data_IF_319258920414
#
_entry.id   IF_319258920414
#
_cell.length_a   1.000
_cell.length_b   1.000
_cell.length_c   1.000
_cell.angle_alpha   90.00
_cell.angle_beta   90.00
_cell.angle_gamma   90.00
#
_symmetry.space_group_name_H-M   'P 1'
#
loop_
_entity.id
_entity.type
_entity.pdbx_description
1 polymer ?
#
# COMPACT_ATOMS: atom_id res chain seq x y z
N UNK A 1 -76.70 61.17 53.52
CA UNK A 1 -76.87 60.79 52.15
C UNK A 1 -75.82 60.66 51.34
N UNK A 2 -76.07 59.04 51.23
CA UNK A 2 -75.18 57.86 49.96
C UNK A 2 -74.61 58.27 49.06
N UNK A 3 -73.34 58.32 48.76
CA UNK A 3 -72.76 58.34 46.88
C UNK A 3 -71.70 57.21 47.52
N UNK A 4 -71.94 56.02 46.72
CA UNK A 4 -71.07 55.13 46.52
C UNK A 4 -70.11 55.07 45.53
N UNK A 5 -68.65 55.31 45.77
CA UNK A 5 -68.04 55.03 44.70
C UNK A 5 -67.68 53.45 44.49
N UNK A 6 -67.86 53.27 43.25
CA UNK A 6 -67.39 51.96 42.72
C UNK A 6 -65.73 52.30 42.22
N UNK A 7 -64.68 51.66 42.65
CA UNK A 7 -63.32 51.55 41.94
C UNK A 7 -63.33 50.80 41.48
N UNK A 8 -63.14 51.16 39.73
CA UNK A 8 -63.11 49.63 38.86
C UNK A 8 -61.60 49.52 38.81
N UNK A 9 -61.34 48.35 39.42
CA UNK A 9 -59.85 47.15 39.23
C UNK A 9 -60.11 46.95 37.95
N UNK A 10 -58.78 47.64 37.34
CA UNK A 10 -58.45 47.22 35.63
C UNK A 10 -57.32 46.35 36.54
N UNK A 11 -57.76 44.74 36.19
CA UNK A 11 -56.51 44.28 36.14
C UNK A 11 -55.41 44.03 34.30
N UNK A 12 -54.68 44.71 35.06
CA UNK A 12 -53.67 44.78 33.85
C UNK A 12 -52.73 42.93 33.99
N UNK A 13 -52.97 42.30 32.47
CA UNK A 13 -52.59 40.92 32.64
C UNK A 13 -51.13 41.52 32.03
N UNK A 14 -50.40 41.08 32.96
CA UNK A 14 -48.89 40.92 32.45
C UNK A 14 -48.74 39.87 31.60
N UNK A 15 -48.22 40.01 30.27
CA UNK A 15 -47.58 39.48 29.32
C UNK A 15 -46.46 39.20 29.88
N UNK A 16 -46.44 37.44 30.42
CA UNK A 16 -44.94 37.45 30.49
C UNK A 16 -44.22 36.65 29.44
N UNK A 17 -43.18 37.29 29.39
CA UNK A 17 -42.07 37.44 27.93
C UNK A 17 -41.88 36.01 28.75
N UNK A 18 -42.11 35.07 27.70
CA UNK A 18 -41.92 33.61 27.22
C UNK A 18 -40.34 33.34 26.15
N UNK A 19 -40.04 34.63 26.15
CA UNK A 19 -38.95 34.71 25.27
C UNK A 19 -37.34 34.31 25.96
N UNK A 20 -37.07 34.61 27.27
CA UNK A 20 -36.12 34.39 28.01
C UNK A 20 -36.02 33.11 28.69
N UNK A 21 -36.85 31.87 28.55
CA UNK A 21 -37.10 30.59 29.37
C UNK A 21 -36.28 30.15 27.68
N UNK A 22 -36.18 29.74 26.83
CA UNK A 22 -36.05 29.07 25.62
C UNK A 22 -34.42 29.40 24.90
N UNK A 23 -33.66 30.19 25.18
CA UNK A 23 -31.97 30.97 25.14
C UNK A 23 -31.08 29.57 25.48
N UNK A 24 -31.26 29.19 26.29
CA UNK A 24 -30.99 27.76 27.29
C UNK A 24 -30.97 26.92 26.48
N UNK A 25 -32.03 26.21 26.02
CA UNK A 25 -32.14 25.36 25.28
C UNK A 25 -31.69 24.87 24.02
N UNK A 26 -31.62 26.18 23.27
CA UNK A 26 -31.19 26.55 21.51
C UNK A 26 -29.40 26.60 21.86
N UNK A 27 -29.48 26.76 22.99
CA UNK A 27 -27.62 26.49 23.17
C UNK A 27 -27.64 25.11 23.22
N UNK A 28 -28.32 24.55 24.26
CA UNK A 28 -27.83 23.04 24.11
C UNK A 28 -27.98 22.34 23.12
N UNK A 29 -28.94 22.68 22.02
CA UNK A 29 -29.23 21.95 20.90
C UNK A 29 -27.71 22.63 19.75
N UNK A 30 -27.45 23.50 19.55
CA UNK A 30 -26.34 24.06 18.80
C UNK A 30 -25.16 23.09 19.31
N UNK A 31 -24.70 23.17 20.83
CA UNK A 31 -23.63 22.25 21.13
C UNK A 31 -23.85 20.90 21.02
N UNK A 32 -25.04 20.48 20.93
CA UNK A 32 -25.19 18.92 20.83
C UNK A 32 -24.55 18.42 19.54
N UNK A 33 -25.43 19.16 18.39
CA UNK A 33 -24.90 19.15 17.14
C UNK A 33 -23.32 19.36 16.61
N UNK A 34 -22.83 20.61 17.04
CA UNK A 34 -21.42 20.77 17.57
C UNK A 34 -20.70 19.12 18.04
N UNK A 35 -21.30 19.03 18.78
CA UNK A 35 -20.32 17.74 19.29
C UNK A 35 -20.92 16.56 18.79
N UNK A 36 -21.75 15.93 17.92
CA UNK A 36 -22.25 14.88 17.03
C UNK A 36 -21.33 15.35 15.53
N UNK A 37 -21.16 16.83 15.14
CA UNK A 37 -20.38 16.68 14.26
C UNK A 37 -18.72 16.39 14.32
N UNK A 38 -18.23 16.66 15.75
CA UNK A 38 -16.92 16.44 16.33
C UNK A 38 -16.68 15.10 16.47
N UNK A 39 -17.79 14.43 16.33
CA UNK A 39 -17.59 12.52 16.89
C UNK A 39 -17.47 12.11 15.34
N UNK A 40 -18.44 12.66 14.36
CA UNK A 40 -18.14 12.08 12.83
C UNK A 40 -16.88 12.62 12.71
N UNK A 41 -16.12 13.83 12.83
CA UNK A 41 -14.74 14.49 12.21
C UNK A 41 -13.94 12.97 12.55
N UNK A 42 -14.12 13.17 13.91
CA UNK A 42 -13.07 11.98 14.26
C UNK A 42 -12.85 11.13 13.88
N UNK A 43 -13.82 10.18 13.61
CA UNK A 43 -14.27 8.86 13.31
C UNK A 43 -13.86 9.16 11.45
N UNK A 44 -13.49 10.08 10.79
CA UNK A 44 -13.38 9.94 9.66
C UNK A 44 -11.79 10.00 9.66
N UNK A 45 -11.42 10.93 10.83
CA UNK A 45 -9.86 10.96 11.03
C UNK A 45 -9.33 9.55 11.41
N UNK A 46 -9.96 8.67 12.38
CA UNK A 46 -9.48 7.76 12.64
C UNK A 46 -9.37 6.97 11.29
N UNK A 47 -10.65 6.62 11.05
CA UNK A 47 -10.39 5.94 9.50
C UNK A 47 -9.30 6.18 8.49
N UNK A 48 -8.89 7.46 8.53
CA UNK A 48 -7.99 7.78 7.63
C UNK A 48 -6.66 7.94 8.08
N UNK A 49 -6.53 7.48 9.24
CA UNK A 49 -5.26 7.52 9.93
C UNK A 49 -5.11 5.92 9.98
N UNK A 50 -5.90 5.00 10.36
CA UNK A 50 -5.82 3.76 9.78
C UNK A 50 -5.50 3.19 8.77
N UNK A 51 -6.26 3.57 7.39
CA UNK A 51 -5.91 3.50 6.46
C UNK A 51 -3.91 4.05 5.86
N UNK A 52 -3.84 5.14 5.89
CA UNK A 52 -2.50 5.72 5.78
C UNK A 52 -1.73 5.02 6.77
N UNK A 53 -1.59 4.46 7.71
CA UNK A 53 -0.80 2.98 8.62
C UNK A 53 -0.75 2.13 7.85
N UNK A 54 -1.60 1.66 7.41
CA UNK A 54 -1.49 0.36 6.66
C UNK A 54 -0.62 0.27 5.02
N UNK A 55 -1.31 1.49 4.28
CA UNK A 55 -0.33 1.89 3.84
C UNK A 55 1.16 1.91 3.49
N UNK A 56 1.64 2.86 4.69
CA UNK A 56 2.83 2.90 5.44
C UNK A 56 3.44 1.39 5.62
N UNK A 57 3.02 0.79 5.85
CA UNK A 57 3.06 -0.44 6.81
C UNK A 57 3.66 -1.37 5.23
N UNK A 58 2.84 -0.96 4.00
CA UNK A 58 2.88 -2.02 2.89
C UNK A 58 4.54 -1.58 2.33
N UNK A 59 4.39 0.07 2.40
CA UNK A 59 5.65 0.39 1.54
C UNK A 59 6.69 0.41 2.20
N UNK A 60 7.06 -0.08 3.60
CA UNK A 60 8.02 -0.31 4.15
C UNK A 60 8.56 -1.71 4.26
N UNK A 61 7.17 -2.83 4.30
CA UNK A 61 7.70 -4.01 3.70
C UNK A 61 7.95 -4.35 2.08
N UNK A 62 7.89 -3.42 1.01
CA UNK A 62 7.99 -3.30 0.11
C UNK A 62 9.61 -2.77 -0.13
N UNK A 63 10.06 -2.11 0.57
CA UNK A 63 11.37 -1.69 0.90
C UNK A 63 12.28 -2.39 1.21
N UNK A 64 12.20 -3.25 2.16
CA UNK A 64 12.98 -4.28 3.02
C UNK A 64 13.14 -5.81 2.03
N UNK A 65 11.96 -5.81 1.39
CA UNK A 65 11.76 -6.77 0.28
C UNK A 65 12.73 -6.63 -0.78
N UNK A 66 12.66 -4.84 -1.42
CA UNK A 66 13.80 -4.78 -2.53
C UNK A 66 15.15 -5.05 -2.12
N UNK A 67 15.35 -4.51 -0.38
CA UNK A 67 16.58 -4.67 -0.20
C UNK A 67 17.19 -6.16 -0.02
N UNK A 68 16.45 -7.15 -0.24
CA UNK A 68 16.96 -8.66 0.03
C UNK A 68 17.37 -9.13 -1.11
N UNK A 69 16.45 -8.47 -2.42
CA UNK A 69 16.97 -9.56 -3.74
C UNK A 69 18.24 -9.06 -4.12
N UNK A 70 19.28 -8.59 -3.68
CA UNK A 70 20.68 -8.23 -3.93
C UNK A 70 21.41 -9.41 -3.90
N UNK A 71 20.96 -10.64 -2.63
CA UNK A 71 21.26 -11.40 -1.63
C UNK A 71 20.71 -12.95 -2.58
N UNK A 72 19.72 -12.40 -2.99
CA UNK A 72 19.24 -13.94 -4.17
C UNK A 72 19.83 -13.96 -5.35
N UNK A 73 20.48 -12.51 -5.81
CA UNK A 73 21.20 -12.33 -7.12
C UNK A 73 22.62 -12.74 -6.89
N UNK A 74 23.24 -12.20 -5.84
CA UNK A 74 24.27 -12.72 -5.34
C UNK A 74 24.79 -14.40 -4.87
N UNK A 75 23.84 -15.10 -4.50
CA UNK A 75 24.09 -16.32 -4.86
C UNK A 75 23.75 -17.05 -5.59
N UNK A 76 22.76 -16.38 -7.24
CA UNK A 76 22.56 -16.84 -8.03
C UNK A 76 23.48 -17.16 -9.30
N UNK A 77 24.47 -16.13 -9.35
CA UNK A 77 25.47 -15.64 -9.27
C UNK A 77 26.52 -16.06 -9.27
N UNK A 78 27.02 -16.79 -7.90
CA UNK A 78 27.97 -16.97 -7.60
C UNK A 78 27.81 -18.87 -7.98
N UNK A 79 26.71 -19.40 -8.32
CA UNK A 79 26.22 -20.67 -8.55
C UNK A 79 26.82 -20.96 -9.96
N UNK A 80 26.93 -19.33 -11.11
CA UNK A 80 26.68 -19.68 -11.93
C UNK A 80 28.26 -19.81 -12.62
N UNK A 81 28.84 -19.25 -11.50
CA UNK A 81 30.64 -18.61 -11.75
C UNK A 81 31.18 -20.29 -11.21
N UNK A 82 30.78 -21.00 -10.34
CA UNK A 82 31.68 -22.22 -9.95
C UNK A 82 31.97 -23.21 -10.78
N UNK A 83 32.96 -23.19 -11.63
CA UNK A 83 33.23 -24.41 -12.10
C UNK A 83 33.92 -25.31 -11.82
N UNK A 84 33.40 -26.59 -12.07
CA UNK A 84 33.02 -28.22 -11.65
C UNK A 84 34.27 -29.09 -11.14
N UNK A 85 35.42 -27.99 -10.70
CA UNK A 85 36.27 -28.98 -9.41
C UNK A 85 36.04 -29.51 -8.23
N UNK A 86 36.21 -31.06 -8.02
CA UNK A 86 36.16 -31.68 -7.07
C UNK A 86 35.61 -31.42 -5.53
N UNK A 87 36.18 -30.27 -5.57
CA UNK A 87 36.64 -29.57 -3.80
C UNK A 87 35.67 -28.47 -3.82
N UNK A 88 34.66 -28.27 -5.06
CA UNK A 88 32.86 -27.05 -4.77
C UNK A 88 32.05 -27.67 -4.46
N UNK A 89 32.07 -29.23 -4.49
CA UNK A 89 30.62 -29.38 -4.50
C UNK A 89 29.84 -29.80 -3.39
N UNK A 90 30.40 -29.35 -2.30
CA UNK A 90 29.97 -28.94 -1.12
C UNK A 90 29.42 -27.72 -0.81
N UNK A 91 30.54 -26.79 -1.36
CA UNK A 91 29.47 -25.26 -1.64
C UNK A 91 28.77 -25.15 -2.69
N UNK A 92 28.68 -25.63 -3.79
CA UNK A 92 27.61 -25.93 -4.44
C UNK A 92 26.82 -25.94 -4.04
N UNK A 93 26.51 -27.22 -3.45
CA UNK A 93 24.98 -28.21 -2.71
C UNK A 93 24.41 -26.50 -1.18
N UNK A 94 25.54 -26.74 -0.66
CA UNK A 94 25.28 -25.56 0.66
C UNK A 94 24.81 -23.99 -0.12
N UNK A 95 25.14 -23.89 -1.44
CA UNK A 95 24.57 -22.35 -2.04
C UNK A 95 23.42 -22.72 -2.95
N UNK A 96 22.88 -23.92 -2.88
CA UNK A 96 21.81 -24.47 -3.22
C UNK A 96 20.44 -24.56 -2.68
N UNK A 97 20.90 -25.34 -1.35
CA UNK A 97 20.25 -24.79 -0.37
C UNK A 97 20.09 -23.52 0.60
N UNK A 98 20.93 -22.50 0.04
CA UNK A 98 20.46 -21.13 0.58
C UNK A 98 19.52 -20.47 -0.23
N UNK A 99 19.59 -20.89 -1.65
CA UNK A 99 18.83 -20.72 -2.71
C UNK A 99 16.84 -20.91 -2.93
N UNK A 100 17.04 -21.81 -2.27
CA UNK A 100 15.97 -22.56 -1.84
C UNK A 100 15.25 -22.50 -0.92
N UNK A 101 15.69 -22.17 0.27
CA UNK A 101 15.65 -21.11 1.28
C UNK A 101 14.90 -19.85 1.10
N UNK A 102 15.57 -18.97 0.52
CA UNK A 102 15.48 -17.78 0.07
C UNK A 102 13.69 -17.58 -0.92
N UNK A 103 14.06 -19.00 -1.91
CA UNK A 103 12.77 -19.04 -2.73
C UNK A 103 11.46 -19.54 -1.92
N UNK A 104 11.26 -19.93 -1.01
CA UNK A 104 10.53 -20.46 -0.30
C UNK A 104 10.24 -18.78 0.95
N UNK A 105 11.24 -18.19 1.29
CA UNK A 105 10.84 -16.90 1.67
C UNK A 105 10.54 -15.97 1.03
N UNK A 106 10.83 -15.52 -0.35
CA UNK A 106 9.98 -15.18 -1.35
C UNK A 106 8.10 -15.83 -1.22
N UNK A 107 8.13 -16.45 -1.55
CA UNK A 107 6.75 -17.64 -1.60
C UNK A 107 6.17 -17.24 -0.51
N UNK A 108 6.51 -17.10 0.59
CA UNK A 108 5.95 -16.89 1.95
C UNK A 108 5.82 -15.56 1.90
N UNK A 109 6.25 -14.62 1.42
CA UNK A 109 5.83 -13.13 1.12
C UNK A 109 5.05 -13.17 0.21
N UNK A 110 4.67 -13.33 -0.78
CA UNK A 110 3.78 -13.45 -1.94
C UNK A 110 4.62 -12.75 -2.97
N UNK A 111 6.50 -13.12 -2.97
CA UNK A 111 7.05 -12.30 -3.78
C UNK A 111 6.71 -13.46 -5.16
N UNK A 112 7.02 -13.32 -6.08
CA UNK A 112 6.74 -14.27 -7.59
C UNK A 112 7.78 -13.96 -8.59
N UNK A 113 8.49 -14.76 -8.78
CA UNK A 113 10.00 -14.52 -10.10
C UNK A 113 9.00 -13.88 -11.62
N UNK A 114 9.21 -13.16 -11.77
CA UNK A 114 8.69 -13.07 -13.57
C UNK A 114 9.69 -13.98 -14.48
N UNK A 115 8.81 -15.13 -14.89
CA UNK A 115 9.27 -15.62 -15.88
C UNK A 115 9.47 -15.06 -17.14
N UNK A 116 10.97 -14.12 -17.60
CA UNK A 116 10.78 -13.59 -19.08
C UNK A 116 11.32 -14.55 -20.20
N UNK A 117 12.09 -15.44 -19.84
CA UNK A 117 12.70 -16.11 -20.45
C UNK A 117 12.18 -16.65 -21.63
N UNK A 118 12.58 -16.26 -23.13
CA UNK A 118 11.55 -16.99 -23.82
C UNK A 118 10.18 -16.36 -24.66
N UNK A 119 9.81 -15.44 -23.14
CA UNK A 119 8.29 -14.42 -23.72
C UNK A 119 8.65 -13.24 -24.39
N UNK A 120 8.09 -12.61 -25.03
CA UNK A 120 7.66 -11.48 -25.57
C UNK A 120 8.15 -10.44 -24.55
N UNK A 121 8.61 -9.37 -25.12
CA UNK A 121 9.10 -8.22 -24.09
C UNK A 121 8.01 -7.74 -23.85
N UNK A 122 8.12 -7.63 -22.23
CA UNK A 122 6.53 -6.55 -22.14
C UNK A 122 7.76 -5.36 -21.53
N UNK A 123 7.02 -3.96 -21.67
CA UNK A 123 7.88 -2.70 -21.18
C UNK A 123 7.65 -2.68 -19.60
N UNK A 124 6.13 -3.29 -19.59
CA UNK A 124 5.51 -3.25 -17.97
C UNK A 124 6.28 -4.29 -16.78
N UNK A 125 7.02 -5.09 -17.45
CA UNK A 125 7.52 -6.66 -16.61
C UNK A 125 9.04 -6.38 -16.44
N UNK A 126 9.92 -6.07 -18.03
CA UNK A 126 11.10 -6.06 -18.51
C UNK A 126 11.72 -4.99 -18.88
N UNK A 127 12.98 -4.72 -18.31
CA UNK A 127 13.52 -3.69 -18.91
C UNK A 127 15.12 -4.29 -19.61
N UNK A 128 14.78 -3.66 -21.00
CA UNK A 128 16.18 -3.75 -22.43
C UNK A 128 17.14 -3.17 -21.68
N UNK A 129 18.28 -4.39 -21.70
CA UNK A 129 19.39 -3.71 -21.50
C UNK A 129 20.39 -3.94 -22.82
N UNK A 130 19.97 -4.92 -23.66
CA UNK A 130 20.23 -4.65 -24.91
C UNK A 130 19.87 -5.54 -26.05
N UNK A 131 20.44 -5.71 -27.17
CA UNK A 131 19.30 -6.42 -28.09
C UNK A 131 20.75 -7.51 -28.67
N UNK A 132 20.61 -8.84 -29.04
CA UNK A 132 21.57 -9.53 -29.35
C UNK A 132 21.25 -10.16 -30.62
N UNK A 133 21.41 -10.52 -31.95
CA UNK A 133 21.43 -11.46 -32.67
C UNK A 133 21.35 -13.06 -32.66
N UNK A 134 19.38 -13.45 -32.47
CA UNK A 134 19.57 -14.63 -32.03
C UNK A 134 18.81 -15.56 -33.53
N UNK A 135 19.66 -16.36 -33.90
CA UNK A 135 18.81 -17.01 -34.84
C UNK A 135 17.99 -18.45 -34.30
N UNK A 136 16.74 -18.00 -35.61
CA UNK A 136 15.53 -19.03 -35.02
C UNK A 136 15.06 -18.56 -34.17
N UNK A 137 14.93 -17.01 -33.72
CA UNK A 137 13.89 -16.70 -32.38
C UNK A 137 13.50 -15.65 -32.92
N UNK A 138 12.00 -15.16 -32.91
CA UNK A 138 11.36 -13.84 -33.29
C UNK A 138 11.99 -12.92 -32.93
N UNK A 139 11.60 -11.63 -33.64
CA UNK A 139 12.20 -10.81 -32.87
C UNK A 139 11.53 -9.67 -31.58
N UNK A 140 11.87 -9.05 -30.79
CA UNK A 140 11.48 -8.67 -29.42
C UNK A 140 11.02 -9.52 -28.29
N UNK A 141 12.12 -11.07 -28.59
CA UNK A 141 11.25 -12.06 -28.00
C UNK A 141 12.69 -12.29 -26.71
N UNK A 142 12.55 -12.68 -25.30
CA UNK A 142 13.48 -12.13 -24.33
C UNK A 142 14.49 -13.31 -24.57
N UNK A 143 15.86 -13.70 -25.40
CA UNK A 143 16.80 -14.32 -25.29
C UNK A 143 17.90 -14.75 -23.73
N UNK A 144 17.84 -13.91 -23.34
CA UNK A 144 18.37 -13.81 -21.65
C UNK A 144 17.73 -12.64 -20.52
N UNK A 145 17.77 -13.55 -19.54
CA UNK A 145 17.81 -13.07 -18.27
C UNK A 145 19.03 -12.58 -17.47
N UNK A 146 19.65 -11.20 -17.28
CA UNK A 146 20.49 -10.67 -16.71
C UNK A 146 20.53 -11.04 -15.65
N UNK A 147 19.39 -10.45 -15.32
CA UNK A 147 19.05 -9.97 -13.59
C UNK A 147 17.12 -10.37 -13.35
N UNK A 148 17.15 -11.30 -12.79
CA UNK A 148 15.32 -11.69 -12.46
C UNK A 148 14.66 -10.54 -11.74
N UNK A 149 13.86 -10.55 -12.31
CA UNK A 149 12.58 -9.62 -12.34
C UNK A 149 11.73 -10.07 -10.97
N UNK A 150 10.95 -9.21 -9.93
CA UNK A 150 10.25 -9.92 -8.77
C UNK A 150 8.53 -9.04 -9.03
N UNK A 151 7.56 -9.69 -8.34
CA UNK A 151 6.68 -9.13 -8.40
C UNK A 151 6.02 -9.42 -6.60
N UNK A 152 5.40 -8.21 -6.20
CA UNK A 152 4.93 -8.78 -4.69
C UNK A 152 3.51 -8.25 -4.35
N UNK A 153 2.84 -9.29 -4.43
CA UNK A 153 0.90 -8.97 -4.29
C UNK A 153 0.41 -8.95 -5.68
N UNK A 154 1.24 -8.91 -6.95
CA UNK A 154 0.96 -8.96 -8.15
C UNK A 154 1.35 -7.21 -8.80
N UNK A 155 1.62 -6.83 -7.55
CA UNK A 155 2.32 -5.61 -8.04
C UNK A 155 4.15 -5.57 -8.47
N UNK A 156 4.62 -4.68 -9.18
CA UNK A 156 6.09 -4.53 -9.62
C UNK A 156 7.16 -4.55 -8.94
N UNK A 157 7.71 -5.15 -8.40
CA UNK A 157 8.83 -4.65 -7.36
C UNK A 157 10.20 -4.15 -8.14
N UNK A 158 10.18 -4.95 -9.38
CA UNK A 158 11.85 -4.94 -9.69
C UNK A 158 10.88 -5.41 -11.30
N UNK A 159 11.54 -4.93 -12.25
CA UNK A 159 11.89 -5.49 -13.27
C UNK A 159 12.88 -6.45 -13.75
N UNK A 160 12.40 -7.51 -14.95
CA UNK A 160 13.41 -8.45 -15.16
C UNK A 160 14.16 -7.72 -15.63
N UNK A 161 15.99 -7.38 -15.38
CA UNK A 161 16.81 -6.86 -16.65
C UNK A 161 16.94 -8.23 -17.91
N UNK A 162 16.88 -8.01 -19.44
CA UNK A 162 16.56 -8.69 -19.95
C UNK A 162 17.82 -8.36 -21.63
N UNK A 163 18.52 -9.62 -22.29
CA UNK A 163 18.87 -9.17 -23.41
C UNK A 163 17.31 -9.72 -24.59
N UNK A 164 16.93 -8.91 -25.68
CA UNK A 164 16.06 -9.38 -26.66
C UNK A 164 16.59 -9.91 -28.03
N UNK A 165 16.38 -10.50 -28.43
CA UNK A 165 16.48 -10.56 -29.53
C UNK A 165 16.05 -9.30 -30.87
N UNK A 166 17.25 -9.16 -31.58
CA UNK A 166 17.06 -7.97 -33.09
C UNK A 166 16.64 -8.44 -34.03
N UNK A 167 15.88 -8.21 -35.37
CA UNK A 167 15.45 -8.60 -36.34
C UNK A 167 16.73 -8.73 -36.85
#
# INVERSE_FOLDING_TARGET
MNGERRQNFSATHGEIDTEADNQPLEEVVIWKERYLRLLADLENIKKRLARNAAQDIHLQQEALLKDILPVADGLSLALRHTSAEEDSRGILQGLELNLNLLEKFFTKYNVEEIEALGQPFDPSLHESIGMVQYPGVLPNTVVRVEQKGYLHDGKLLRPAQVLIASR
#
